data_IF_262275798706
#
_entry.id   IF_262275798706
#
_cell.length_a   1.000
_cell.length_b   1.000
_cell.length_c   1.000
_cell.angle_alpha   90.00
_cell.angle_beta   90.00
_cell.angle_gamma   90.00
#
_symmetry.space_group_name_H-M   'P 1'
#
loop_
_entity.id
_entity.type
_entity.pdbx_description
1 polymer ?
#
# COMPACT_ATOMS: atom_id res chain seq x y z
N UNK A 1 4.20 -19.73 -0.27
CA UNK A 1 3.87 -19.40 -1.25
C UNK A 1 4.66 -19.62 -1.85
N UNK A 2 4.61 -18.54 -3.38
CA UNK A 2 5.97 -18.39 -4.00
C UNK A 2 6.29 -17.06 -4.46
N UNK A 3 7.36 -16.70 -4.98
CA UNK A 3 7.92 -15.62 -4.83
C UNK A 3 6.79 -15.21 -6.17
N UNK A 4 6.96 -15.83 -7.50
CA UNK A 4 5.61 -15.57 -8.45
C UNK A 4 4.52 -15.39 -8.27
N UNK A 5 3.79 -16.45 -7.18
CA UNK A 5 2.47 -16.27 -6.92
C UNK A 5 2.55 -14.52 -5.94
N UNK A 6 3.40 -14.32 -5.25
CA UNK A 6 3.68 -13.14 -4.28
C UNK A 6 3.65 -11.49 -5.33
N UNK A 7 4.13 -11.71 -6.59
CA UNK A 7 4.73 -10.65 -7.63
C UNK A 7 2.83 -10.44 -8.43
N UNK A 8 2.38 -11.84 -9.06
CA UNK A 8 0.95 -11.44 -9.02
C UNK A 8 -0.09 -11.35 -8.58
N UNK A 9 -0.33 -11.60 -7.39
CA UNK A 9 -1.10 -11.08 -5.90
C UNK A 9 -1.22 -9.76 -5.61
N UNK A 10 0.15 -9.08 -5.55
CA UNK A 10 0.92 -7.63 -5.44
C UNK A 10 0.12 -6.92 -6.77
N UNK A 11 0.70 -7.22 -7.83
CA UNK A 11 0.28 -6.35 -8.89
C UNK A 11 -1.41 -6.57 -8.85
N UNK A 12 -2.21 -7.83 -9.20
CA UNK A 12 -3.47 -8.00 -9.01
C UNK A 12 -4.16 -6.91 -8.17
N UNK A 13 -3.56 -6.90 -6.56
CA UNK A 13 -4.52 -5.78 -5.32
C UNK A 13 -4.13 -4.79 -5.82
N UNK A 14 -2.88 -4.29 -6.45
CA UNK A 14 -2.64 -2.90 -7.04
C UNK A 14 -3.57 -2.31 -7.72
N UNK A 15 -3.59 -3.47 -9.16
CA UNK A 15 -4.47 -2.79 -9.91
C UNK A 15 -6.05 -2.44 -9.42
N UNK A 16 -6.65 -3.57 -8.53
CA UNK A 16 -8.36 -3.09 -7.69
C UNK A 16 -8.24 -1.84 -6.83
N UNK A 17 -6.58 -1.59 -6.33
CA UNK A 17 -6.97 -0.34 -5.35
C UNK A 17 -6.73 0.71 -6.61
N UNK A 18 -6.27 1.01 -7.68
CA UNK A 18 -6.38 1.58 -9.26
C UNK A 18 -7.43 2.06 -9.45
N UNK A 19 -8.07 1.05 -9.61
CA UNK A 19 -9.50 0.87 -10.33
C UNK A 19 -10.04 1.58 -9.22
N UNK A 20 -10.40 1.50 -8.24
CA UNK A 20 -11.44 1.87 -6.88
C UNK A 20 -11.45 3.55 -6.49
N UNK A 21 -9.48 3.35 -6.60
CA UNK A 21 -9.27 5.25 -7.14
C UNK A 21 -9.78 5.65 -8.06
N UNK A 22 -9.57 5.18 -9.15
CA UNK A 22 -10.05 5.69 -10.40
C UNK A 22 -12.10 6.12 -10.37
N UNK A 23 -12.28 5.31 -10.01
CA UNK A 23 -13.98 5.29 -9.03
C UNK A 23 -13.88 6.71 -8.95
N UNK A 24 -13.19 6.68 -7.66
CA UNK A 24 -13.16 8.13 -6.41
C UNK A 24 -13.17 8.88 -7.41
N UNK A 25 -11.93 9.33 -8.14
CA UNK A 25 -11.94 10.19 -9.01
C UNK A 25 -13.16 10.55 -9.86
N UNK A 26 -13.94 9.83 -10.44
CA UNK A 26 -15.08 9.72 -11.16
C UNK A 26 -15.69 10.67 -10.49
N UNK A 27 -16.28 9.81 -9.65
CA UNK A 27 -17.23 10.43 -8.48
C UNK A 27 -17.19 12.03 -7.94
N UNK A 28 -15.77 12.21 -7.50
CA UNK A 28 -15.28 13.49 -7.01
C UNK A 28 -15.24 14.61 -8.42
N UNK A 29 -14.97 14.44 -9.42
CA UNK A 29 -14.81 15.24 -10.55
C UNK A 29 -15.75 15.20 -11.49
N UNK A 30 -16.19 14.04 -11.80
CA UNK A 30 -17.50 13.81 -12.92
C UNK A 30 -18.85 14.30 -12.47
N UNK A 31 -19.12 13.58 -11.55
CA UNK A 31 -20.50 13.65 -10.72
C UNK A 31 -20.63 14.84 -9.90
N UNK A 32 -20.01 15.40 -9.76
CA UNK A 32 -19.98 17.19 -8.78
C UNK A 32 -21.23 17.87 -9.38
N UNK A 33 -21.88 18.26 -8.35
CA UNK A 33 -23.38 19.21 -8.60
C UNK A 33 -22.53 20.63 -9.25
N UNK A 34 -23.88 21.10 -9.64
CA UNK A 34 -23.89 22.49 -10.63
C UNK A 34 -23.12 23.84 -9.25
N UNK A 35 -22.36 24.66 -9.87
CA UNK A 35 -21.58 25.41 -9.24
C UNK A 35 -20.90 25.08 -7.99
N UNK A 36 -19.95 23.80 -8.47
CA UNK A 36 -19.36 23.19 -7.01
C UNK A 36 -17.80 23.90 -6.81
N UNK A 37 -17.61 25.47 -7.30
CA UNK A 37 -16.21 25.90 -7.03
C UNK A 37 -15.97 26.60 -6.24
N UNK A 38 -16.10 25.63 -5.23
CA UNK A 38 -15.49 25.89 -3.30
C UNK A 38 -14.15 25.34 -3.40
N UNK A 39 -13.47 25.69 -2.59
CA UNK A 39 -12.14 25.48 -2.23
C UNK A 39 -12.63 23.93 -1.34
N UNK A 40 -13.33 23.57 -0.72
CA UNK A 40 -13.38 22.12 0.18
C UNK A 40 -13.59 21.49 -0.86
N UNK A 41 -13.60 21.60 -2.05
CA UNK A 41 -14.22 20.75 -3.29
C UNK A 41 -12.77 20.39 -3.74
N UNK A 42 -12.22 21.55 -4.36
CA UNK A 42 -10.80 21.61 -4.95
C UNK A 42 -9.67 21.08 -4.05
N UNK A 43 -9.78 20.95 -2.72
CA UNK A 43 -8.96 20.11 -1.52
C UNK A 43 -8.95 19.00 -1.67
N UNK A 44 -10.30 18.58 -1.85
CA UNK A 44 -10.88 17.08 -1.78
C UNK A 44 -10.60 16.67 -2.74
N UNK A 45 -10.46 17.09 -4.50
CA UNK A 45 -9.92 16.81 -5.89
C UNK A 45 -8.47 16.86 -5.53
N UNK A 46 -7.76 17.52 -5.09
CA UNK A 46 -6.51 17.75 -5.24
C UNK A 46 -5.77 15.91 -4.47
N UNK A 47 -6.47 16.14 -2.87
CA UNK A 47 -5.92 14.43 -1.94
C UNK A 47 -6.35 13.05 -3.08
N UNK A 48 -7.43 13.41 -4.20
CA UNK A 48 -7.79 11.78 -4.70
C UNK A 48 -7.13 11.88 -5.62
N UNK A 49 -6.56 12.81 -6.35
CA UNK A 49 -5.51 13.05 -7.76
C UNK A 49 -3.83 12.24 -6.90
N UNK A 50 -3.78 13.29 -5.81
CA UNK A 50 -3.04 12.75 -5.07
C UNK A 50 -2.48 11.20 -4.76
N UNK A 51 -3.41 10.89 -4.53
CA UNK A 51 -3.91 9.38 -4.24
C UNK A 51 -3.80 8.39 -5.37
N UNK A 52 -4.44 8.74 -5.94
CA UNK A 52 -4.04 8.00 -8.02
C UNK A 52 -3.19 8.46 -8.43
N UNK A 53 -1.67 9.16 -8.06
CA UNK A 53 -0.79 9.59 -8.95
C UNK A 53 0.08 8.61 -7.34
N UNK A 54 -0.15 8.34 -6.59
CA UNK A 54 0.73 7.24 -5.87
C UNK A 54 0.36 5.57 -6.26
N UNK A 55 -0.45 5.34 -6.03
CA UNK A 55 -1.46 4.04 -6.30
C UNK A 55 -0.71 3.83 -8.26
N UNK A 56 -0.76 4.83 -8.93
CA UNK A 56 0.12 4.95 -10.37
C UNK A 56 1.50 4.23 -9.73
N UNK A 57 2.56 5.12 -9.48
CA UNK A 57 3.86 5.24 -9.23
C UNK A 57 3.96 3.56 -8.45
N UNK A 58 3.04 3.38 -7.46
CA UNK A 58 3.09 1.67 -7.19
C UNK A 58 3.37 0.60 -8.55
N UNK A 59 2.19 0.60 -8.89
CA UNK A 59 1.85 0.16 -10.17
C UNK A 59 3.02 -0.03 -11.47
N UNK A 60 3.66 1.52 -11.79
CA UNK A 60 4.79 1.51 -12.66
C UNK A 60 5.98 0.56 -12.34
N UNK A 61 5.87 0.88 -11.18
CA UNK A 61 7.39 -0.25 -10.27
C UNK A 61 7.13 -1.35 -10.31
N UNK A 62 5.46 -2.34 -10.36
CA UNK A 62 5.46 -3.35 -10.20
C UNK A 62 5.88 -4.17 -11.93
N UNK A 63 5.16 -3.20 -12.55
CA UNK A 63 5.15 -3.49 -14.16
C UNK A 63 6.44 -3.39 -15.13
N UNK A 64 7.48 -2.99 -14.50
CA UNK A 64 8.87 -2.69 -14.64
C UNK A 64 9.72 -3.88 -14.16
N UNK A 65 8.83 -4.78 -12.93
CA UNK A 65 9.56 -6.24 -12.59
C UNK A 65 8.79 -7.07 -13.58
N UNK A 66 9.84 -7.79 -14.22
CA UNK A 66 9.75 -8.47 -15.11
C UNK A 66 9.43 -10.00 -14.98
N UNK A 67 10.43 -10.11 -13.97
CA UNK A 67 11.09 -11.77 -13.22
C UNK A 67 10.31 -11.69 -11.57
N UNK A 68 9.61 -12.91 -10.92
CA UNK A 68 10.01 -12.63 -9.53
C UNK A 68 11.38 -12.00 -8.62
N UNK A 69 12.62 -12.15 -9.67
CA UNK A 69 13.66 -12.07 -8.80
C UNK A 69 13.78 -10.35 -8.69
N UNK A 70 13.02 -9.76 -9.50
CA UNK A 70 13.81 -8.56 -9.73
C UNK A 70 12.40 -7.84 -8.16
N UNK A 71 11.39 -8.43 -7.81
CA UNK A 71 10.80 -8.28 -6.57
C UNK A 71 11.53 -7.11 -5.63
N UNK A 72 12.60 -7.93 -4.55
CA UNK A 72 13.17 -6.81 -3.90
C UNK A 72 14.04 -5.64 -4.06
N UNK A 73 14.02 -5.66 -5.03
CA UNK A 73 14.46 -4.38 -5.54
C UNK A 73 13.23 -3.60 -5.65
N UNK A 74 12.20 -3.79 -6.40
CA UNK A 74 11.16 -2.99 -6.74
C UNK A 74 10.21 -2.76 -5.00
N UNK A 75 10.25 -3.42 -4.49
CA UNK A 75 9.37 -3.90 -3.70
C UNK A 75 9.10 -2.85 -2.04
N UNK A 76 11.12 -2.07 -2.41
CA UNK A 76 11.07 -0.93 -1.13
C UNK A 76 10.09 0.07 -2.00
N UNK A 77 10.18 0.56 -3.03
CA UNK A 77 9.26 1.20 -3.36
C UNK A 77 8.12 1.30 -3.91
N UNK A 78 7.63 0.31 -3.66
CA UNK A 78 5.94 -0.52 -4.17
C UNK A 78 5.92 -0.48 -2.15
N UNK A 79 6.06 -0.91 -1.40
CA UNK A 79 5.88 -0.40 -0.17
C UNK A 79 5.67 0.94 0.39
N UNK A 80 6.72 1.70 0.18
CA UNK A 80 6.87 2.93 0.29
C UNK A 80 5.64 4.03 -0.31
N UNK A 81 5.00 3.50 -1.87
CA UNK A 81 4.05 3.98 -2.51
C UNK A 81 2.72 3.81 -1.55
N UNK A 82 2.58 2.04 -1.49
CA UNK A 82 1.29 1.76 -1.12
C UNK A 82 1.17 2.38 0.54
N UNK A 83 2.61 2.64 1.62
CA UNK A 83 2.51 2.90 2.58
C UNK A 83 1.94 4.88 2.80
N UNK A 84 2.28 5.11 1.96
CA UNK A 84 2.10 6.85 1.50
C UNK A 84 0.64 6.48 0.63
N UNK A 85 0.30 5.91 0.67
CA UNK A 85 -1.24 6.24 -0.02
C UNK A 85 -2.58 5.62 1.12
N UNK A 86 -1.68 4.22 1.44
CA UNK A 86 -2.90 4.16 3.35
C UNK A 86 -2.51 5.57 4.13
N UNK A 87 -1.60 6.10 4.65
CA UNK A 87 -1.72 7.45 4.88
C UNK A 87 -2.25 8.19 4.62
N UNK A 88 -2.30 8.74 3.18
CA UNK A 88 -3.44 9.53 2.69
C UNK A 88 -4.64 9.40 2.77
N UNK A 89 -5.25 8.39 2.67
CA UNK A 89 -6.71 7.66 2.46
C UNK A 89 -7.15 8.11 4.00
N UNK A 90 -6.32 7.55 4.73
CA UNK A 90 -6.93 7.54 6.30
C UNK A 90 -6.89 8.64 7.06
N UNK A 91 -5.85 9.54 6.80
CA UNK A 91 -5.56 10.87 7.03
C UNK A 91 -6.29 12.29 6.78
N UNK A 92 -6.52 11.82 5.51
CA UNK A 92 -7.01 13.43 4.40
C UNK A 92 -7.95 12.85 3.24
N UNK A 93 -8.23 11.61 3.73
CA UNK A 93 -9.72 11.43 3.26
C UNK A 93 -10.61 10.70 4.22
N UNK A 94 -10.57 9.86 4.84
CA UNK A 94 -11.09 9.35 6.06
C UNK A 94 -11.44 10.00 7.11
N UNK A 95 -10.46 10.54 7.72
CA UNK A 95 -10.41 11.62 9.29
C UNK A 95 -11.45 12.26 9.27
N UNK A 96 -11.74 12.57 10.47
CA UNK A 96 -13.21 13.34 10.80
C UNK A 96 -12.71 14.89 10.36
N UNK A 97 -11.64 15.64 10.45
CA UNK A 97 -11.36 16.79 9.75
C UNK A 97 -11.98 17.25 7.99
N UNK A 98 -11.27 16.28 7.15
CA UNK A 98 -12.14 16.13 5.90
C UNK A 98 -13.59 15.50 5.41
N UNK A 99 -13.79 14.90 6.53
CA UNK A 99 -15.22 14.07 6.31
C UNK A 99 -16.46 15.39 6.89
N UNK A 100 -15.91 16.13 8.05
CA UNK A 100 -16.60 17.18 8.35
C UNK A 100 -17.49 18.22 7.62
N UNK A 101 -16.11 18.34 7.38
CA UNK A 101 -16.03 20.13 6.09
C UNK A 101 -16.81 19.70 4.99
N UNK A 102 -16.66 18.32 4.44
CA UNK A 102 -17.28 17.73 3.57
C UNK A 102 -18.89 17.42 3.52
N UNK A 103 -19.09 17.15 4.77
CA UNK A 103 -20.41 17.16 5.25
C UNK A 103 -21.58 18.36 5.60
N UNK A 104 -20.46 18.93 5.83
CA UNK A 104 -21.03 20.38 6.47
C UNK A 104 -21.45 21.19 4.82
N UNK A 105 -20.66 21.41 4.19
CA UNK A 105 -20.68 21.77 2.79
C UNK A 105 -21.82 20.90 2.04
N UNK A 106 -21.88 19.97 2.18
CA UNK A 106 -23.39 19.43 1.60
C UNK A 106 -24.37 19.61 2.71
N UNK A 107 -24.50 19.67 3.97
CA UNK A 107 -25.95 20.36 4.46
C UNK A 107 -26.18 21.67 4.27
N UNK A 108 -25.73 22.58 3.55
CA UNK A 108 -25.66 23.87 3.45
C UNK A 108 -26.38 24.12 2.27
N UNK A 109 -26.00 23.25 1.47
CA UNK A 109 -26.41 23.49 -0.32
C UNK A 109 -27.67 22.56 -0.69
N UNK A 110 -28.15 21.80 0.20
CA UNK A 110 -29.55 21.34 -0.10
C UNK A 110 -29.63 19.73 -0.46
N UNK A 111 -30.14 18.91 -1.23
CA UNK A 111 -30.36 17.83 -1.34
C UNK A 111 -29.42 17.01 -2.67
N UNK A 112 -29.12 17.76 -4.38
CA UNK A 112 -28.25 16.98 -4.34
C UNK A 112 -26.50 16.99 -4.17
N UNK A 113 -26.30 18.15 -3.20
CA UNK A 113 -24.67 18.38 -2.76
C UNK A 113 -25.05 16.66 -1.32
N UNK A 114 -26.24 16.54 -0.78
CA UNK A 114 -26.04 15.18 -0.03
C UNK A 114 -25.84 14.07 -1.11
N UNK A 115 -26.79 14.18 -1.73
CA UNK A 115 -26.88 12.54 -2.53
C UNK A 115 -25.50 12.09 -3.37
N UNK A 116 -24.48 13.84 -4.26
CA UNK A 116 -23.06 13.54 -3.97
C UNK A 116 -22.50 13.17 -3.05
N UNK A 117 -22.44 13.71 -2.30
CA UNK A 117 -21.62 13.63 -0.55
C UNK A 117 -21.80 12.26 -0.96
N UNK A 118 -22.63 11.58 -0.42
CA UNK A 118 -22.98 10.13 -0.05
C UNK A 118 -22.53 9.15 -1.23
N UNK A 119 -22.36 9.53 -2.22
CA UNK A 119 -21.87 8.68 -3.37
C UNK A 119 -20.35 8.75 -3.01
N UNK A 120 -19.48 9.87 -2.49
CA UNK A 120 -18.49 9.91 -2.11
C UNK A 120 -17.87 9.36 -1.45
N UNK A 121 -18.89 8.84 -0.06
CA UNK A 121 -18.66 8.33 0.99
C UNK A 121 -18.28 6.62 0.41
N UNK A 122 -19.51 6.42 -0.40
CA UNK A 122 -19.30 5.61 -0.72
C UNK A 122 -18.03 4.73 -1.44
N UNK A 123 -18.01 5.72 -2.81
CA UNK A 123 -16.62 5.59 -3.32
C UNK A 123 -15.26 5.34 -2.13
N UNK A 124 -15.33 6.15 -1.13
CA UNK A 124 -14.23 6.25 -0.38
C UNK A 124 -14.22 4.78 0.40
N UNK A 125 -15.35 4.27 0.85
CA UNK A 125 -15.59 3.14 1.02
C UNK A 125 -15.19 1.82 0.81
N UNK A 126 -15.32 2.00 -0.40
CA UNK A 126 -15.04 0.97 -2.35
C UNK A 126 -13.50 1.15 -2.06
N UNK A 127 -12.37 1.77 -1.87
CA UNK A 127 -11.02 2.09 -1.90
C UNK A 127 -10.30 0.99 -0.82
N UNK A 128 -11.23 0.82 0.11
CA UNK A 128 -10.48 0.21 1.68
C UNK A 128 -10.16 -0.99 1.10
N UNK A 129 -11.07 -2.40 1.00
CA UNK A 129 -10.36 -3.26 0.70
C UNK A 129 -9.09 -3.71 0.08
N UNK A 130 -9.52 -2.49 -1.19
CA UNK A 130 -7.69 -3.43 -2.17
C UNK A 130 -6.89 -2.10 -1.42
N UNK A 131 -7.04 -1.52 -1.12
CA UNK A 131 -5.75 -0.88 0.06
C UNK A 131 -5.50 -1.48 1.15
N UNK A 132 -6.19 -2.02 1.93
CA UNK A 132 -5.91 -2.98 3.09
C UNK A 132 -5.06 -4.28 2.32
N UNK A 133 -5.51 -4.62 1.19
CA UNK A 133 -5.10 -6.22 0.32
C UNK A 133 -4.22 -5.55 -0.11
N UNK A 134 -3.86 -4.28 -0.48
CA UNK A 134 -2.35 -4.57 -1.05
C UNK A 134 -1.30 -3.82 -0.05
N UNK A 135 -1.39 -3.66 0.90
CA UNK A 135 -0.97 -3.62 2.22
C UNK A 135 -0.52 -4.75 2.74
N UNK A 136 -1.31 -5.74 2.36
CA UNK A 136 -1.34 -7.29 3.29
C UNK A 136 -0.32 -8.11 2.36
N UNK A 137 -0.23 -7.84 0.90
CA UNK A 137 0.44 -8.61 -0.11
C UNK A 137 1.71 -8.42 0.03
N UNK A 138 2.14 -6.63 0.28
CA UNK A 138 3.43 -6.73 0.02
C UNK A 138 4.37 -6.84 1.52
N UNK A 139 3.36 -7.02 2.76
CA UNK A 139 3.97 -7.62 3.73
C UNK A 139 3.94 -9.65 3.58
N UNK A 140 3.10 -9.86 2.84
CA UNK A 140 3.25 -11.02 2.14
C UNK A 140 4.59 -11.68 1.41
N UNK A 141 4.68 -10.55 0.46
CA UNK A 141 6.07 -10.49 -0.76
C UNK A 141 7.15 -10.61 0.16
N UNK A 142 7.70 -9.92 1.26
CA UNK A 142 8.40 -9.51 1.75
C UNK A 142 8.61 -10.75 2.90
N UNK A 143 7.64 -11.47 3.18
CA UNK A 143 7.85 -12.86 4.04
C UNK A 143 8.38 -14.02 2.94
N UNK A 144 7.77 -13.75 2.24
CA UNK A 144 8.69 -15.05 1.19
C UNK A 144 10.29 -14.76 0.61
N UNK A 145 10.08 -13.61 0.63
CA UNK A 145 11.59 -13.17 0.40
C UNK A 145 12.56 -13.76 1.86
N UNK A 146 12.16 -13.54 3.08
CA UNK A 146 13.16 -13.42 3.96
C UNK A 146 13.01 -15.07 4.28
N UNK A 147 11.83 -15.81 4.17
CA UNK A 147 12.09 -17.80 3.71
C UNK A 147 13.07 -18.21 2.72
N UNK A 148 12.93 -17.54 1.37
CA UNK A 148 14.31 -17.85 0.61
C UNK A 148 15.72 -17.25 1.23
N UNK A 149 15.75 -16.10 2.00
CA UNK A 149 16.66 -15.86 2.40
C UNK A 149 17.52 -16.58 3.31
N UNK A 150 16.57 -17.27 4.35
CA UNK A 150 16.94 -17.71 5.26
C UNK A 150 17.15 -19.72 4.73
N UNK A 151 16.68 -19.95 3.19
CA UNK A 151 16.75 -21.39 2.88
C UNK A 151 18.08 -21.62 2.18
N UNK A 152 18.75 -19.83 1.62
CA UNK A 152 19.67 -19.95 0.89
C UNK A 152 21.11 -19.66 1.67
N UNK A 153 20.76 -18.45 2.75
CA UNK A 153 22.08 -18.16 3.53
C UNK A 153 22.29 -19.18 4.48
N UNK A 154 23.83 -19.68 4.82
CA UNK A 154 24.11 -20.43 5.42
C UNK A 154 23.91 -20.21 6.73
N UNK A 155 23.34 -21.06 7.47
CA UNK A 155 22.82 -20.91 9.59
C UNK A 155 24.33 -20.71 9.31
N UNK A 156 24.95 -19.63 9.96
CA UNK A 156 26.37 -19.51 10.66
C UNK A 156 26.57 -20.47 12.33
N UNK A 157 26.02 -21.53 12.17
CA UNK A 157 26.53 -22.37 13.52
C UNK A 157 26.82 -23.59 13.18
N UNK A 158 28.19 -24.01 13.27
CA UNK A 158 29.25 -24.38 14.32
C UNK A 158 30.50 -23.84 13.63
N UNK A 159 31.02 -22.85 14.32
CA UNK A 159 32.65 -22.98 15.10
C UNK A 159 32.86 -22.71 16.07
N UNK A 160 32.45 -23.31 17.29
CA UNK A 160 32.87 -23.37 18.60
C UNK A 160 33.41 -24.57 19.44
N UNK A 161 33.10 -26.27 19.01
CA UNK A 161 32.73 -27.29 19.72
C UNK A 161 34.52 -27.81 19.39
N UNK A 162 35.52 -27.03 18.34
CA UNK A 162 36.74 -27.32 18.24
C UNK A 162 37.77 -26.88 18.88
N UNK A 163 37.44 -26.05 19.73
CA UNK A 163 38.44 -25.41 20.60
C UNK A 163 38.49 -25.61 22.24
N UNK A 164 37.71 -26.69 22.56
CA UNK A 164 37.62 -27.52 23.80
C UNK A 164 38.43 -28.56 23.75
N UNK A 165 38.63 -29.33 22.84
CA UNK A 165 39.26 -30.50 22.38
C UNK A 165 40.76 -30.07 22.31
N UNK A 166 41.16 -29.02 21.76
CA UNK A 166 42.77 -28.60 21.55
C UNK A 166 43.09 -28.18 22.66
N UNK A 167 42.45 -27.58 23.83
CA UNK A 167 43.43 -26.89 25.20
C UNK A 167 43.21 -28.59 26.33
N UNK A 168 42.69 -29.48 26.16
CA UNK A 168 42.32 -30.93 26.91
C UNK A 168 43.80 -31.70 26.39
N UNK A 169 44.22 -31.73 25.12
CA UNK A 169 45.53 -32.36 25.06
C UNK A 169 46.71 -31.65 25.25
N UNK A 170 46.83 -30.37 25.80
CA UNK A 170 48.16 -29.91 25.72
C UNK A 170 48.55 -29.80 27.53
N UNK A 171 47.39 -30.26 28.27
CA UNK A 171 47.47 -30.18 29.51
C UNK A 171 48.23 -31.52 30.39
N UNK A 172 48.29 -32.96 28.83
CA UNK A 172 48.43 -34.28 29.31
C UNK A 172 50.02 -34.41 28.86
N UNK A 173 51.15 -33.65 28.66
CA UNK A 173 52.20 -34.11 28.48
C UNK A 173 53.26 -33.90 29.61
N UNK A 174 53.70 -35.05 30.23
CA UNK A 174 54.27 -35.28 31.54
C UNK A 174 56.00 -34.73 31.56
#
# INVERSE_FOLDING_TARGET
MSLTTALIELKSANDALRSAIAELVMTVHEDRPVNSDIAAMDALLEVVLELQATAAAAGERLDAAVDARDLPVVLVDVQQAVAECALRYWRDLRSYGPMSRMRSTARARGYEWRTWQNSVEQSQLRCEPPLQRSVETVHTAWREIGELLRLYLPTSEQPAQASASAIAADIRRP
#
